data_IF_215383015713
#
_entry.id   IF_215383015713
#
_cell.length_a   1.000
_cell.length_b   1.000
_cell.length_c   1.000
_cell.angle_alpha   90.00
_cell.angle_beta   90.00
_cell.angle_gamma   90.00
#
_symmetry.space_group_name_H-M   'P 1'
#
loop_
_entity.id
_entity.type
_entity.pdbx_description
1 polymer ?
#
# COMPACT_ATOMS: atom_id res chain seq x y z
N UNK A 1 -11.08 -7.17 -21.17
CA UNK A 1 -11.36 -6.24 -20.22
C UNK A 1 -10.53 -4.72 -20.47
N UNK A 2 -11.23 -3.46 -20.71
CA UNK A 2 -10.41 -2.76 -21.66
C UNK A 2 -9.97 -1.75 -20.28
N UNK A 3 -8.56 -1.31 -20.09
CA UNK A 3 -7.61 -0.57 -19.47
C UNK A 3 -8.55 0.86 -18.62
N UNK A 4 -9.04 1.35 -17.67
CA UNK A 4 -8.34 2.44 -17.26
C UNK A 4 -7.62 3.73 -17.31
N UNK A 5 -7.21 3.46 -18.30
CA UNK A 5 -6.43 4.60 -18.79
C UNK A 5 -7.16 5.60 -18.92
N UNK A 6 -6.87 6.89 -18.19
CA UNK A 6 -8.20 8.01 -18.00
C UNK A 6 -7.30 8.96 -19.48
N UNK A 7 -8.21 8.43 -20.93
CA UNK A 7 -7.91 9.07 -21.84
C UNK A 7 -7.92 10.72 -22.18
N UNK A 8 -6.40 10.77 -21.79
CA UNK A 8 -6.02 12.56 -21.42
C UNK A 8 -6.50 13.19 -23.43
N UNK A 9 -7.22 13.35 -23.53
CA UNK A 9 -7.58 13.70 -24.59
C UNK A 9 -6.82 14.94 -25.75
N UNK A 10 -5.91 13.98 -26.08
CA UNK A 10 -5.05 14.45 -26.61
C UNK A 10 -4.37 15.57 -27.57
N UNK A 11 -5.51 16.75 -27.27
CA UNK A 11 -5.41 17.70 -28.24
C UNK A 11 -5.47 19.17 -27.15
N UNK A 12 -4.00 19.73 -27.31
CA UNK A 12 -4.39 21.27 -26.72
C UNK A 12 -5.53 21.94 -27.52
N UNK A 13 -6.42 22.80 -26.60
CA UNK A 13 -7.00 23.96 -27.15
C UNK A 13 -6.37 25.14 -27.46
N UNK A 14 -5.68 25.54 -26.81
CA UNK A 14 -4.71 26.77 -26.50
C UNK A 14 -2.97 26.58 -26.33
N UNK A 15 -2.05 27.10 -26.96
CA UNK A 15 -0.68 27.08 -26.85
C UNK A 15 -1.11 28.58 -26.42
N UNK A 16 -0.20 28.86 -24.63
CA UNK A 16 0.16 30.35 -24.35
C UNK A 16 1.73 30.46 -24.42
N UNK A 17 2.36 31.27 -25.40
CA UNK A 17 3.78 31.61 -25.36
C UNK A 17 4.30 29.99 -25.75
N UNK A 18 5.80 29.87 -25.02
CA UNK A 18 6.16 28.37 -25.92
C UNK A 18 6.38 27.66 -24.09
N UNK A 19 5.82 27.49 -23.46
CA UNK A 19 5.74 26.81 -22.42
C UNK A 19 4.31 26.37 -21.93
N UNK A 20 3.67 26.68 -22.16
CA UNK A 20 1.72 26.21 -21.68
C UNK A 20 0.93 25.82 -22.92
N UNK A 21 0.25 24.48 -22.60
CA UNK A 21 -0.72 24.05 -23.09
C UNK A 21 -1.97 24.01 -22.17
N UNK A 22 -3.42 24.22 -23.04
CA UNK A 22 -5.17 24.19 -21.91
C UNK A 22 -5.07 22.66 -22.85
N UNK A 23 -6.00 21.97 -21.86
CA UNK A 23 -6.67 20.98 -22.92
C UNK A 23 -8.00 20.96 -22.83
N UNK A 24 -9.24 20.74 -23.63
CA UNK A 24 -10.70 20.63 -23.18
C UNK A 24 -11.01 20.21 -22.04
N UNK A 25 -10.88 19.58 -21.30
CA UNK A 25 -11.20 18.92 -20.05
C UNK A 25 -10.91 20.31 -19.07
N UNK A 26 -9.99 21.11 -19.28
CA UNK A 26 -9.92 22.19 -18.45
C UNK A 26 -8.07 21.63 -17.65
N UNK A 27 -7.73 20.89 -18.67
CA UNK A 27 -6.26 20.40 -17.58
C UNK A 27 -5.37 21.37 -18.56
N UNK A 28 -4.22 21.82 -17.58
CA UNK A 28 -3.06 22.63 -17.86
C UNK A 28 -1.51 21.91 -17.48
N UNK A 29 -0.97 22.29 -19.10
CA UNK A 29 0.37 21.82 -18.65
C UNK A 29 1.51 23.53 -18.96
N UNK A 30 2.53 23.38 -18.10
CA UNK A 30 3.36 24.28 -17.92
C UNK A 30 4.62 23.53 -18.09
N UNK A 31 5.69 23.68 -19.00
CA UNK A 31 7.14 23.03 -19.33
C UNK A 31 7.43 23.24 -20.87
N UNK A 32 8.68 22.35 -20.90
CA UNK A 32 8.80 22.38 -21.86
C UNK A 32 7.86 21.58 -23.02
N UNK A 33 8.03 21.87 -24.28
CA UNK A 33 7.46 21.38 -25.19
C UNK A 33 8.44 21.35 -26.69
N UNK A 34 8.09 20.36 -27.56
CA UNK A 34 8.37 19.98 -28.51
C UNK A 34 7.58 20.85 -29.91
N UNK A 35 8.01 21.70 -30.60
CA UNK A 35 7.29 21.87 -31.61
C UNK A 35 7.17 21.74 -32.81
N UNK A 36 6.24 21.48 -33.76
CA UNK A 36 6.37 20.51 -34.76
C UNK A 36 5.65 21.32 -36.26
N UNK A 37 6.18 20.62 -37.22
CA UNK A 37 6.11 21.33 -38.64
C UNK A 37 4.62 20.86 -38.85
N UNK A 38 3.40 21.64 -39.14
CA UNK A 38 2.17 21.72 -39.33
C UNK A 38 1.09 20.56 -38.18
N UNK A 39 1.55 20.37 -37.18
CA UNK A 39 1.08 19.46 -35.89
C UNK A 39 1.68 20.23 -34.45
N UNK A 40 0.18 19.80 -33.61
CA UNK A 40 0.70 20.47 -32.22
C UNK A 40 1.70 20.32 -31.45
N UNK A 41 1.94 20.78 -31.13
CA UNK A 41 3.32 21.31 -29.69
C UNK A 41 3.21 20.12 -29.00
N UNK A 42 4.48 19.25 -28.68
CA UNK A 42 4.21 17.86 -27.64
C UNK A 42 4.83 18.08 -26.77
N UNK A 43 4.49 17.75 -25.66
CA UNK A 43 4.88 17.64 -24.48
C UNK A 43 6.44 16.84 -24.23
N UNK A 44 7.66 17.64 -24.20
CA UNK A 44 8.81 16.50 -24.21
C UNK A 44 10.22 17.44 -23.71
N UNK A 45 10.44 16.80 -22.40
CA UNK A 45 11.56 17.36 -21.31
C UNK A 45 10.61 17.59 -19.87
N UNK A 46 11.17 18.70 -19.06
CA UNK A 46 10.64 18.62 -17.77
C UNK A 46 9.21 19.80 -17.83
N UNK A 47 8.23 19.22 -17.11
CA UNK A 47 6.91 19.96 -17.00
C UNK A 47 6.30 19.06 -15.74
N UNK A 48 4.92 20.48 -15.41
CA UNK A 48 4.01 20.21 -14.30
C UNK A 48 2.90 20.36 -15.38
N UNK A 49 1.83 19.34 -15.12
CA UNK A 49 0.30 19.05 -15.67
C UNK A 49 -0.30 18.91 -14.00
N UNK A 50 -1.30 19.93 -14.29
CA UNK A 50 -2.50 19.80 -13.41
C UNK A 50 -3.34 19.64 -14.27
N UNK A 51 -3.97 18.49 -13.41
CA UNK A 51 -5.51 17.77 -14.27
C UNK A 51 -6.87 18.50 -13.68
N UNK A 52 -7.17 18.50 -14.82
CA UNK A 52 -9.16 19.52 -14.89
C UNK A 52 -9.98 18.91 -13.44
N UNK A 53 -9.60 17.80 -12.54
CA UNK A 53 -10.02 17.24 -11.25
C UNK A 53 -9.57 18.76 -10.10
N UNK A 54 -8.50 19.46 -10.70
CA UNK A 54 -7.89 20.42 -9.44
C UNK A 54 -7.02 19.97 -8.41
N UNK A 55 -6.93 18.21 -7.92
CA UNK A 55 -6.72 17.57 -7.16
C UNK A 55 -5.16 16.58 -7.69
N UNK A 56 -5.46 16.10 -9.03
CA UNK A 56 -4.26 15.26 -9.59
C UNK A 56 -3.10 16.20 -9.95
N UNK A 57 -1.85 16.38 -9.84
CA UNK A 57 -0.77 16.76 -10.66
C UNK A 57 0.12 16.35 -10.67
N UNK A 58 0.96 15.92 -11.66
CA UNK A 58 2.19 15.49 -12.06
C UNK A 58 2.77 16.33 -12.56
N UNK A 59 4.26 16.65 -12.26
CA UNK A 59 5.97 17.12 -12.06
C UNK A 59 6.59 15.94 -12.37
N UNK A 60 7.50 16.17 -13.44
CA UNK A 60 8.76 15.29 -13.75
C UNK A 60 8.78 15.41 -15.33
N UNK A 61 9.34 14.31 -16.34
CA UNK A 61 9.70 14.72 -17.58
C UNK A 61 8.48 13.92 -18.06
N UNK A 62 8.75 14.31 -19.67
CA UNK A 62 8.23 14.21 -20.45
C UNK A 62 8.73 13.57 -21.75
N UNK A 63 8.31 12.66 -22.43
CA UNK A 63 8.86 11.99 -23.92
C UNK A 63 7.80 11.93 -24.93
N UNK A 64 7.62 12.68 -25.98
CA UNK A 64 6.10 12.14 -26.88
C UNK A 64 5.13 12.11 -26.26
N UNK A 65 4.78 13.17 -25.68
CA UNK A 65 3.56 13.42 -24.78
C UNK A 65 3.31 12.34 -23.58
N UNK A 66 4.23 11.51 -23.11
CA UNK A 66 4.32 10.63 -22.03
C UNK A 66 4.82 10.55 -21.10
N UNK A 67 4.80 10.55 -19.79
CA UNK A 67 5.30 10.79 -18.66
C UNK A 67 6.37 9.70 -18.98
N UNK A 68 7.67 10.19 -18.65
CA UNK A 68 8.94 9.43 -19.02
C UNK A 68 10.01 10.03 -18.29
N UNK A 69 10.94 8.71 -17.69
CA UNK A 69 12.10 9.56 -16.52
C UNK A 69 11.42 9.79 -15.21
N UNK A 70 12.09 10.25 -14.76
CA UNK A 70 11.71 10.20 -13.07
C UNK A 70 10.67 11.44 -13.16
N UNK A 71 10.03 11.52 -12.28
CA UNK A 71 8.62 12.21 -11.81
C UNK A 71 7.80 12.16 -10.29
N UNK A 72 7.61 12.78 -10.63
CA UNK A 72 5.77 13.23 -8.66
C UNK A 72 4.53 13.15 -9.46
N UNK A 73 3.65 12.10 -9.23
CA UNK A 73 2.36 12.03 -9.29
C UNK A 73 1.51 12.11 -7.89
N UNK A 74 0.74 13.38 -7.81
CA UNK A 74 -0.18 12.97 -6.74
C UNK A 74 -1.61 13.00 -7.38
N UNK A 75 -2.03 11.84 -6.89
CA UNK A 75 -3.50 11.22 -7.42
C UNK A 75 -4.50 12.10 -6.41
N UNK A 76 -5.69 12.25 -7.01
CA UNK A 76 -7.54 12.61 -6.47
C UNK A 76 -7.57 12.18 -5.30
N UNK A 77 -7.14 10.63 -5.14
CA UNK A 77 -7.22 10.08 -3.97
C UNK A 77 -6.49 10.07 -2.61
N UNK A 78 -5.34 10.97 -3.35
CA UNK A 78 -4.33 11.18 -1.22
C UNK A 78 -3.46 10.31 -1.66
N UNK A 79 -3.24 9.21 -2.78
CA UNK A 79 -1.92 8.43 -2.88
C UNK A 79 -0.79 9.70 -3.93
N UNK A 80 0.49 9.03 -3.52
CA UNK A 80 1.33 9.71 -4.83
C UNK A 80 2.18 8.66 -4.39
N UNK A 81 3.21 8.55 -5.94
CA UNK A 81 3.59 8.26 -6.58
C UNK A 81 5.09 9.01 -6.85
N UNK A 82 6.06 8.76 -6.54
CA UNK A 82 7.47 9.29 -7.07
C UNK A 82 8.20 8.11 -7.75
N UNK A 83 8.79 8.24 -8.70
CA UNK A 83 9.73 7.50 -9.36
C UNK A 83 9.92 7.45 -10.94
N UNK A 84 10.19 6.47 -11.10
CA UNK A 84 10.35 6.22 -12.66
C UNK A 84 8.98 6.09 -13.27
N UNK A 85 9.28 6.26 -14.65
CA UNK A 85 8.28 5.97 -15.61
C UNK A 85 8.54 5.75 -17.12
N UNK A 86 7.63 4.92 -17.57
CA UNK A 86 8.50 4.92 -18.89
C UNK A 86 7.00 4.55 -19.63
N UNK A 87 7.25 5.36 -20.72
CA UNK A 87 5.71 5.66 -21.98
C UNK A 87 4.45 5.38 -20.83
N UNK A 88 4.70 6.61 -19.84
CA UNK A 88 3.13 6.53 -19.06
C UNK A 88 3.02 5.58 -18.06
N UNK A 89 3.68 4.64 -17.67
CA UNK A 89 3.32 4.22 -16.69
C UNK A 89 4.52 3.89 -15.60
N UNK A 90 4.70 3.37 -14.47
CA UNK A 90 5.09 3.35 -13.55
C UNK A 90 6.51 2.09 -13.76
N UNK A 91 7.82 2.59 -13.45
CA UNK A 91 8.55 1.56 -14.05
C UNK A 91 10.12 1.44 -12.98
N UNK A 92 11.00 0.60 -13.01
CA UNK A 92 11.98 0.91 -12.26
C UNK A 92 12.10 1.62 -10.78
N UNK A 93 12.73 2.09 -9.85
CA UNK A 93 12.20 2.11 -8.65
C UNK A 93 11.46 3.99 -8.34
N UNK A 94 10.58 2.96 -7.59
CA UNK A 94 9.52 4.70 -6.82
C UNK A 94 9.12 4.03 -5.86
N UNK A 95 8.49 4.95 -4.64
CA UNK A 95 8.21 4.97 -3.67
C UNK A 95 6.71 5.34 -4.17
N UNK A 96 5.41 4.86 -3.30
CA UNK A 96 3.94 4.83 -3.28
C UNK A 96 3.87 4.89 -2.19
N UNK A 97 2.92 6.21 -1.91
CA UNK A 97 2.15 6.15 -0.65
C UNK A 97 0.76 6.65 -0.47
N UNK A 98 -0.05 6.06 0.87
CA UNK A 98 -1.35 6.31 0.53
C UNK A 98 -1.30 7.21 2.22
N UNK A 99 -2.00 8.28 2.04
CA UNK A 99 -2.11 9.44 3.14
C UNK A 99 -3.65 9.43 3.36
N UNK A 100 -4.41 8.42 3.63
CA UNK A 100 -5.74 8.53 4.02
C UNK A 100 -6.27 8.23 5.52
N UNK A 101 -7.41 8.96 5.80
CA UNK A 101 -7.52 8.84 7.40
C UNK A 101 -7.96 7.11 7.49
N UNK A 102 -8.24 6.28 6.41
CA UNK A 102 -8.28 5.07 6.67
C UNK A 102 -7.53 4.19 6.51
N UNK A 103 -6.51 4.43 5.57
CA UNK A 103 -5.40 3.42 4.97
C UNK A 103 -4.06 4.65 4.85
N UNK A 104 -3.16 4.74 5.85
CA UNK A 104 -1.84 5.03 5.53
C UNK A 104 -1.38 3.54 5.36
N UNK A 105 -0.38 4.07 4.82
CA UNK A 105 1.19 3.47 3.83
C UNK A 105 1.65 3.63 2.91
N UNK A 106 3.31 3.22 3.24
CA UNK A 106 4.17 3.36 2.32
C UNK A 106 4.75 2.02 1.49
N UNK A 107 5.17 2.03 0.07
CA UNK A 107 5.81 1.23 -0.33
C UNK A 107 6.93 1.57 -0.68
N UNK A 108 8.08 1.36 -0.66
CA UNK A 108 9.23 1.77 -1.94
C UNK A 108 9.92 0.39 -2.78
N UNK A 109 10.46 0.59 -3.86
CA UNK A 109 10.85 -0.74 -4.45
C UNK A 109 10.38 -0.86 -5.71
N UNK A 110 10.75 -1.86 -6.36
CA UNK A 110 10.89 -1.98 -7.89
C UNK A 110 9.47 -1.94 -8.35
N UNK A 111 9.18 -1.25 -9.67
CA UNK A 111 7.81 -1.60 -10.41
C UNK A 111 8.05 -1.82 -11.66
N UNK A 112 7.16 -2.45 -12.47
CA UNK A 112 7.63 -3.01 -13.68
C UNK A 112 5.73 -2.88 -14.09
N UNK A 113 5.84 -2.12 -15.14
CA UNK A 113 4.15 -1.74 -15.79
C UNK A 113 3.04 -1.48 -14.90
N UNK A 114 3.26 -0.82 -13.45
CA UNK A 114 2.58 -0.14 -12.35
C UNK A 114 2.59 -1.20 -11.68
N UNK A 115 3.21 -2.44 -11.70
CA UNK A 115 2.63 -3.51 -10.55
C UNK A 115 4.14 -3.49 -9.97
N UNK A 116 4.26 -3.68 -8.42
CA UNK A 116 5.42 -4.02 -7.52
C UNK A 116 5.82 -5.14 -7.82
N UNK A 117 6.86 -5.04 -7.52
CA UNK A 117 7.92 -6.52 -8.01
C UNK A 117 9.48 -6.24 -7.90
N UNK A 118 10.67 -7.13 -7.62
CA UNK A 118 11.37 -7.04 -7.45
C UNK A 118 11.49 -7.25 -5.82
N UNK A 119 12.20 -6.31 -5.62
CA UNK A 119 12.65 -5.99 -4.16
C UNK A 119 11.80 -5.12 -3.93
N UNK A 120 11.00 -5.10 -2.28
CA UNK A 120 10.21 -3.34 -1.66
C UNK A 120 10.24 -3.36 -0.16
N UNK A 121 10.06 -2.69 0.40
CA UNK A 121 9.63 -2.68 1.67
C UNK A 121 8.16 -2.34 1.52
N UNK A 122 7.27 -2.83 1.95
CA UNK A 122 6.03 -1.66 2.67
C UNK A 122 5.71 -1.95 3.95
N UNK A 123 5.59 -0.96 4.66
CA UNK A 123 5.11 -0.34 5.77
C UNK A 123 3.31 -0.11 5.80
N UNK A 124 2.53 -0.93 6.78
CA UNK A 124 0.88 0.45 6.66
C UNK A 124 0.90 0.10 8.25
N UNK A 125 0.22 1.72 8.22
CA UNK A 125 0.12 1.71 9.21
C UNK A 125 -1.48 2.17 9.63
N UNK A 126 -2.05 1.32 10.72
CA UNK A 126 -3.27 1.19 10.90
C UNK A 126 -3.99 1.55 12.52
N UNK A 127 -4.23 2.65 13.27
CA UNK A 127 -4.33 2.86 14.51
C UNK A 127 -3.25 2.22 15.39
N UNK A 128 -2.95 1.50 16.19
CA UNK A 128 -1.76 0.92 16.85
C UNK A 128 -1.15 -0.12 16.34
N UNK A 129 -1.19 -0.76 15.33
CA UNK A 129 -1.24 -2.16 14.57
C UNK A 129 0.27 -1.19 13.08
N UNK A 130 1.09 -1.78 13.41
CA UNK A 130 2.34 -1.32 11.81
C UNK A 130 2.33 -2.74 11.64
N UNK A 131 2.26 -3.27 9.76
CA UNK A 131 2.47 -3.98 9.20
C UNK A 131 3.67 -3.43 8.14
N UNK A 132 4.61 -4.60 8.50
CA UNK A 132 5.99 -4.20 7.52
C UNK A 132 5.95 -5.62 7.37
N UNK A 133 6.54 -5.24 5.39
CA UNK A 133 6.89 -6.49 4.87
C UNK A 133 8.38 -5.87 4.10
N UNK A 134 9.44 -6.86 3.96
CA UNK A 134 10.21 -6.49 3.23
C UNK A 134 11.06 -7.39 2.42
N UNK A 135 10.98 -7.66 1.18
CA UNK A 135 11.17 -8.60 0.33
C UNK A 135 11.09 -8.42 -1.02
N UNK A 136 10.60 -10.02 -1.94
CA UNK A 136 10.50 -9.61 -2.96
C UNK A 136 9.63 -9.80 -3.15
N UNK A 137 8.88 -8.78 -4.64
CA UNK A 137 7.41 -9.07 -4.81
C UNK A 137 7.34 -9.53 -6.15
N UNK A 138 5.98 -9.70 -7.27
CA UNK A 138 5.38 -10.33 -8.42
C UNK A 138 4.24 -9.69 -8.43
N UNK A 139 4.05 -9.11 -9.59
CA UNK A 139 2.68 -8.30 -9.63
C UNK A 139 1.81 -8.36 -8.81
N UNK A 140 2.20 -7.21 -7.90
CA UNK A 140 1.65 -6.70 -6.65
C UNK A 140 1.64 -7.76 -5.79
N UNK A 141 2.11 -8.88 -5.63
CA UNK A 141 2.20 -10.22 -4.45
C UNK A 141 3.18 -10.20 -3.68
N UNK A 142 3.36 -10.76 -2.64
CA UNK A 142 4.27 -11.14 -1.74
C UNK A 142 4.78 -12.33 -2.28
N UNK A 143 5.94 -12.13 -2.60
CA UNK A 143 6.55 -13.89 -3.83
C UNK A 143 8.37 -14.06 -3.82
N UNK A 144 8.64 -15.00 -3.12
CA UNK A 144 9.97 -15.07 -3.23
C UNK A 144 10.62 -14.80 -1.24
N UNK A 145 11.59 -14.55 -1.71
CA UNK A 145 12.08 -14.69 0.24
C UNK A 145 11.64 -13.13 0.55
N UNK A 146 11.31 -13.33 2.22
CA UNK A 146 10.78 -12.19 2.48
C UNK A 146 10.88 -12.10 4.13
N UNK A 147 10.76 -11.29 4.81
CA UNK A 147 10.85 -10.69 6.23
C UNK A 147 8.89 -9.97 6.00
N UNK A 148 8.18 -10.19 6.92
CA UNK A 148 7.00 -9.60 7.60
C UNK A 148 6.32 -9.65 8.95
N UNK A 149 6.74 -8.46 9.38
CA UNK A 149 6.44 -7.88 10.83
C UNK A 149 4.87 -7.61 10.90
N UNK A 150 4.27 -8.25 11.86
CA UNK A 150 2.79 -7.57 12.87
C UNK A 150 3.58 -7.19 13.83
N UNK A 151 2.95 -5.73 13.71
CA UNK A 151 3.52 -5.51 15.60
C UNK A 151 2.04 -4.61 15.59
N UNK A 152 1.85 -4.75 17.12
CA UNK A 152 0.66 -4.22 17.59
C UNK A 152 0.96 -3.63 18.92
N UNK A 153 0.77 -2.51 19.39
CA UNK A 153 1.26 -1.59 20.34
C UNK A 153 -0.08 -1.20 21.14
N UNK A 154 -0.10 -1.27 22.63
CA UNK A 154 -0.56 -0.88 23.75
C UNK A 154 -0.53 -0.09 24.45
N UNK A 155 -0.90 0.40 24.96
CA UNK A 155 -0.61 1.75 26.12
C UNK A 155 -1.98 1.56 27.69
N UNK A 156 -1.09 0.65 28.47
CA UNK A 156 -2.03 0.33 30.12
C UNK A 156 -1.76 1.29 30.40
N UNK A 157 -3.19 1.84 30.67
CA UNK A 157 -2.56 2.97 32.15
C UNK A 157 -2.77 2.29 33.70
N UNK A 158 -1.74 2.97 34.03
CA UNK A 158 -0.81 4.26 34.18
C UNK A 158 0.25 4.10 33.64
N UNK A 159 0.89 3.21 32.63
CA UNK A 159 1.83 2.73 32.60
C UNK A 159 1.83 3.60 31.30
N UNK A 160 3.54 4.94 30.94
CA UNK A 160 3.50 5.61 29.62
C UNK A 160 4.42 4.93 28.47
N UNK A 161 4.76 3.92 28.73
CA UNK A 161 5.73 2.98 28.23
C UNK A 161 4.24 2.06 27.41
N UNK A 162 4.19 2.36 25.51
CA UNK A 162 3.66 1.24 25.75
C UNK A 162 4.37 -0.06 25.16
N UNK A 163 3.50 -1.27 25.67
CA UNK A 163 3.56 -2.82 25.79
C UNK A 163 3.47 -3.14 24.12
N UNK A 164 3.79 -4.19 23.51
CA UNK A 164 3.38 -4.48 22.41
C UNK A 164 3.47 -6.18 22.01
N UNK A 165 2.68 -6.62 21.28
CA UNK A 165 2.46 -7.74 20.21
C UNK A 165 3.22 -7.63 19.14
N UNK A 166 4.45 -8.70 18.72
CA UNK A 166 5.40 -8.54 17.29
C UNK A 166 5.34 -10.64 16.95
N UNK A 167 4.62 -10.33 15.85
CA UNK A 167 4.93 -11.63 14.82
C UNK A 167 5.55 -11.31 13.55
N UNK A 168 6.98 -12.17 13.81
CA UNK A 168 8.21 -11.72 12.81
C UNK A 168 8.17 -13.30 11.75
N UNK A 169 8.07 -13.02 11.01
CA UNK A 169 8.36 -14.40 9.87
C UNK A 169 9.08 -13.93 8.92
N UNK A 170 10.17 -14.39 8.60
CA UNK A 170 11.50 -14.57 7.83
C UNK A 170 11.36 -15.68 7.26
N UNK A 171 10.98 -15.90 5.80
CA UNK A 171 10.84 -17.39 4.75
C UNK A 171 10.52 -16.72 3.19
N UNK A 172 9.77 -18.06 2.79
CA UNK A 172 9.53 -17.89 1.87
C UNK A 172 8.05 -18.06 1.04
N UNK A 173 7.86 -17.36 0.03
CA UNK A 173 6.69 -16.75 -0.09
C UNK A 173 5.84 -17.27 -1.43
N UNK A 174 4.72 -16.81 -1.49
CA UNK A 174 4.12 -17.85 -3.12
C UNK A 174 2.78 -17.11 -2.93
N UNK A 175 2.74 -15.99 -4.02
CA UNK A 175 1.14 -15.22 -4.09
C UNK A 175 0.72 -14.62 -2.44
N UNK A 176 1.40 -13.95 -1.43
CA UNK A 176 0.98 -13.29 -0.42
C UNK A 176 0.96 -14.89 0.95
N UNK A 177 1.08 -16.13 0.41
CA UNK A 177 1.16 -16.88 1.28
C UNK A 177 2.39 -17.44 1.67
N UNK A 178 2.79 -17.83 3.14
CA UNK A 178 3.66 -18.01 3.87
C UNK A 178 4.12 -19.68 3.02
N UNK A 179 5.52 -20.06 2.33
CA UNK A 179 5.33 -21.13 1.82
C UNK A 179 6.69 -21.68 1.79
N UNK A 180 7.19 -23.18 1.70
CA UNK A 180 8.08 -23.61 1.94
C UNK A 180 8.86 -23.25 3.77
N UNK A 181 10.03 -23.05 3.61
CA UNK A 181 11.08 -23.23 4.79
C UNK A 181 11.00 -21.56 5.13
N UNK A 182 10.90 -21.48 6.83
CA UNK A 182 10.90 -20.09 7.33
C UNK A 182 10.83 -20.28 8.97
N UNK A 183 11.24 -18.94 9.55
CA UNK A 183 11.16 -19.29 10.85
C UNK A 183 10.02 -18.03 11.40
N UNK A 184 9.35 -18.44 12.39
CA UNK A 184 8.63 -17.72 12.94
C UNK A 184 8.93 -17.20 14.60
N UNK A 185 8.63 -15.98 14.48
CA UNK A 185 9.12 -15.54 16.17
C UNK A 185 8.03 -14.72 16.65
N UNK A 186 8.02 -15.04 17.71
CA UNK A 186 6.49 -14.20 18.21
C UNK A 186 7.07 -13.44 19.71
N UNK A 187 7.06 -12.32 19.89
CA UNK A 187 7.15 -11.77 21.03
C UNK A 187 6.41 -11.06 21.49
N UNK A 188 6.10 -10.79 23.39
CA UNK A 188 4.86 -9.85 23.48
C UNK A 188 4.76 -10.75 25.25
N UNK A 189 3.43 -9.77 25.68
CA UNK A 189 2.97 -10.58 26.88
C UNK A 189 2.61 -11.69 26.67
N UNK A 190 2.84 -12.66 27.52
CA UNK A 190 2.38 -14.43 27.69
C UNK A 190 1.23 -14.17 29.20
N UNK A 191 0.33 -15.12 29.36
CA UNK A 191 -0.67 -15.61 30.21
C UNK A 191 -1.10 -16.59 30.13
N UNK A 192 -0.97 -17.78 31.02
CA UNK A 192 -1.46 -19.33 30.87
C UNK A 192 -0.84 -19.71 29.40
N UNK A 193 0.68 -19.60 28.93
CA UNK A 193 1.00 -20.25 27.75
C UNK A 193 0.73 -19.81 25.98
N UNK A 194 -0.17 -18.60 26.46
CA UNK A 194 -0.82 -17.79 24.94
C UNK A 194 -0.54 -16.65 25.51
N UNK A 195 0.13 -15.93 24.31
CA UNK A 195 0.52 -14.91 23.74
C UNK A 195 -0.81 -13.81 23.71
N UNK A 196 -0.85 -12.65 24.50
CA UNK A 196 -2.44 -11.65 24.91
C UNK A 196 -1.97 -10.89 23.62
N UNK A 197 -3.04 -10.42 22.79
CA UNK A 197 -2.61 -9.47 21.84
C UNK A 197 -4.43 -8.65 22.96
N UNK A 198 -3.99 -7.01 22.05
CA UNK A 198 -5.02 -6.13 23.02
C UNK A 198 -7.15 -6.73 23.02
N UNK A 199 -7.30 -7.78 22.08
CA UNK A 199 -8.37 -8.03 21.38
C UNK A 199 -8.88 -8.84 22.76
N UNK A 200 -7.85 -9.82 23.69
CA UNK A 200 -8.26 -10.10 24.93
C UNK A 200 -7.94 -9.76 26.02
N UNK A 201 -7.43 -8.46 26.51
CA UNK A 201 -7.38 -7.77 27.55
C UNK A 201 -8.49 -6.67 27.39
N UNK A 202 -9.03 -6.21 26.05
CA UNK A 202 -10.44 -5.49 26.50
C UNK A 202 -12.01 -5.86 26.75
N UNK A 203 -11.85 -7.35 26.08
CA UNK A 203 -12.71 -8.22 26.54
C UNK A 203 -12.74 -8.58 27.95
N UNK A 204 -11.90 -8.56 28.85
CA UNK A 204 -11.68 -9.25 30.37
C UNK A 204 -12.02 -7.63 31.04
N UNK A 205 -11.95 -6.46 30.80
CA UNK A 205 -12.56 -5.51 31.81
C UNK A 205 -14.09 -5.62 31.61
N UNK A 206 -15.00 -6.40 31.18
CA UNK A 206 -16.01 -5.83 31.01
C UNK A 206 -17.34 -6.89 32.16
N UNK A 207 -16.49 -8.12 32.06
CA UNK A 207 -17.34 -9.22 33.24
C UNK A 207 -16.57 -10.11 34.08
N UNK A 208 -16.50 -9.83 34.99
CA UNK A 208 -15.89 -10.27 36.44
C UNK A 208 -16.34 -11.63 37.17
N UNK A 209 -18.04 -11.70 37.00
CA UNK A 209 -18.83 -12.72 38.00
C UNK A 209 -19.45 -13.81 36.56
N UNK A 210 -19.43 -13.91 35.52
CA UNK A 210 -20.18 -14.83 34.67
C UNK A 210 -18.57 -15.86 34.11
N UNK A 211 -17.82 -15.49 33.88
CA UNK A 211 -16.56 -16.08 33.20
C UNK A 211 -16.04 -17.28 33.79
N UNK A 212 -15.99 -16.87 35.60
CA UNK A 212 -15.76 -18.08 36.38
C UNK A 212 -15.63 -19.54 35.88
N UNK A 213 -17.28 -19.27 35.86
CA UNK A 213 -18.06 -20.73 35.60
C UNK A 213 -17.98 -21.05 34.42
N UNK A 214 -18.25 -20.35 33.52
CA UNK A 214 -18.26 -20.73 32.17
C UNK A 214 -15.94 -21.15 31.69
N UNK A 215 -15.41 -20.66 32.46
CA UNK A 215 -14.05 -21.38 31.64
C UNK A 215 -13.99 -22.62 32.38
N UNK A 216 -14.47 -22.96 33.62
CA UNK A 216 -14.67 -24.89 34.15
C UNK A 216 -15.37 -25.55 33.26
N UNK A 217 -16.21 -24.91 32.35
CA UNK A 217 -17.01 -25.76 31.54
C UNK A 217 -16.06 -25.78 30.00
N UNK A 218 -15.54 -24.65 29.87
CA UNK A 218 -14.74 -24.92 28.61
C UNK A 218 -13.18 -25.41 28.06
N UNK A 219 -12.90 -25.36 29.78
CA UNK A 219 -11.42 -25.83 29.44
C UNK A 219 -11.40 -27.73 29.58
N UNK A 220 -12.72 -28.66 29.41
CA UNK A 220 -13.22 -29.73 29.38
C UNK A 220 -12.98 -29.25 27.70
N UNK A 221 -13.43 -28.80 26.64
CA UNK A 221 -13.70 -28.31 25.18
C UNK A 221 -12.25 -28.09 24.31
N UNK A 222 -11.37 -27.64 25.38
CA UNK A 222 -9.92 -27.51 24.61
C UNK A 222 -9.25 -27.97 24.26
N UNK A 223 -9.80 -29.18 24.07
CA UNK A 223 -8.10 -30.78 23.77
C UNK A 223 -8.72 -30.32 21.87
N UNK A 224 -9.26 -30.13 21.05
CA UNK A 224 -9.82 -29.94 19.76
C UNK A 224 -9.49 -28.98 18.52
N UNK A 225 -9.00 -27.70 18.99
CA UNK A 225 -9.38 -26.68 18.52
C UNK A 225 -8.25 -25.45 18.19
N UNK A 226 -7.18 -25.77 18.57
CA UNK A 226 -5.93 -24.84 18.67
C UNK A 226 -5.68 -24.20 17.28
N UNK A 227 -6.31 -24.57 16.08
CA UNK A 227 -6.17 -24.09 14.90
C UNK A 227 -6.98 -23.25 13.97
N UNK A 228 -7.88 -22.83 14.94
CA UNK A 228 -9.03 -22.01 14.24
C UNK A 228 -8.88 -20.32 14.10
N UNK A 229 -8.24 -19.87 15.07
CA UNK A 229 -7.81 -18.39 15.61
C UNK A 229 -7.18 -17.41 14.43
N UNK A 230 -6.16 -18.67 14.15
CA UNK A 230 -4.91 -17.68 13.49
C UNK A 230 -5.84 -17.43 11.47
N UNK A 231 -6.89 -18.06 11.60
CA UNK A 231 -6.93 -18.15 10.29
C UNK A 231 -8.26 -16.80 9.84
N UNK A 232 -8.06 -16.43 10.95
CA UNK A 232 -10.16 -15.32 10.34
C UNK A 232 -9.12 -13.99 10.66
N UNK A 233 -8.70 -13.95 11.00
CA UNK A 233 -7.69 -12.42 11.46
C UNK A 233 -6.49 -11.66 10.18
N UNK A 234 -6.51 -13.09 9.37
CA UNK A 234 -6.02 -13.29 8.19
C UNK A 234 -6.69 -12.72 7.24
N UNK A 235 -8.03 -14.03 7.46
CA UNK A 235 -8.89 -13.34 5.92
C UNK A 235 -9.63 -12.32 6.03
N UNK A 236 -9.91 -11.40 7.26
CA UNK A 236 -10.50 -10.26 7.00
C UNK A 236 -9.53 -8.75 6.96
N UNK A 237 -8.11 -9.32 7.06
CA UNK A 237 -7.69 -8.13 6.37
C UNK A 237 -7.10 -7.88 5.24
N UNK A 238 -7.44 -9.18 4.07
CA UNK A 238 -7.05 -9.81 3.28
C UNK A 238 -8.05 -10.50 2.41
N UNK A 239 -9.30 -10.14 1.96
CA UNK A 239 -10.03 -10.98 1.68
C UNK A 239 -9.64 -11.20 0.02
N UNK A 240 -9.48 -12.64 -0.15
CA UNK A 240 -8.80 -13.23 -1.23
C UNK A 240 -9.83 -12.88 -2.34
N UNK A 241 -9.76 -12.23 -3.11
CA UNK A 241 -10.97 -11.64 -4.39
C UNK A 241 -10.94 -10.87 -5.01
N UNK A 242 -10.97 -9.43 -4.07
CA UNK A 242 -10.74 -7.96 -3.85
C UNK A 242 -9.55 -7.62 -5.23
N UNK A 243 -9.78 -7.82 -6.72
CA UNK A 243 -8.92 -7.14 -7.42
C UNK A 243 -9.42 -5.12 -7.01
N UNK A 244 -8.23 -4.63 -6.31
CA UNK A 244 -8.32 -3.70 -6.31
C UNK A 244 -8.38 -2.62 -7.74
N UNK A 245 -9.77 -2.45 -8.32
CA UNK A 245 -9.84 -1.69 -9.30
C UNK A 245 -9.39 -0.35 -9.06
N UNK A 246 -8.67 -0.12 -9.59
CA UNK A 246 -8.03 1.33 -10.02
C UNK A 246 -8.51 1.81 -10.65
N UNK A 247 -9.79 2.42 -10.15
CA UNK A 247 -10.31 3.86 -10.89
C UNK A 247 -9.91 4.83 -11.41
#
# INVERSE_FOLDING_TARGET
MTKPNRIENSSAIEEYGDDYLIYYDGSIYKGELQHRENSDSIRDGYGSMTYSDGVSSYIGYYKNNEKHGYGKYQFKNEYTYEGEFKNGVKCGKGKFISLNENKNFTYEGEFNNNFRCGKGKYVSHNNNIVITYEGEWKDDVKHGYGKYSYKEYYYPNPNPTPDFYEEEYIGFWINDKRDGKGELKIKGLWRDDTSVSSIEIEKNNNIDEYISNKIQEKINSYTNTSETYCKEAFYNMFPPGEKYEFY
#
